data_IF_528813277535
#
_entry.id   IF_528813277535
#
_cell.length_a   1.000
_cell.length_b   1.000
_cell.length_c   1.000
_cell.angle_alpha   90.00
_cell.angle_beta   90.00
_cell.angle_gamma   90.00
#
_symmetry.space_group_name_H-M   'P 1'
#
loop_
_entity.id
_entity.type
_entity.pdbx_description
1 polymer ?
#
# COMPACT_ATOMS: atom_id res chain seq x y z
N UNK A 1 6.25 -16.92 -5.49
CA UNK A 1 6.43 -15.59 -4.44
C UNK A 1 8.09 -15.91 -3.91
N UNK A 2 8.31 -14.30 -3.24
CA UNK A 2 9.34 -14.63 -3.00
C UNK A 2 9.28 -14.01 -1.05
N UNK A 3 10.27 -13.68 0.09
CA UNK A 3 10.10 -12.45 1.03
C UNK A 3 9.98 -11.18 0.62
N UNK A 4 9.10 -10.84 0.60
CA UNK A 4 8.52 -9.59 0.23
C UNK A 4 9.58 -8.39 0.88
N UNK A 5 10.42 -7.67 0.27
CA UNK A 5 11.52 -6.68 0.88
C UNK A 5 10.67 -4.94 1.16
N UNK A 6 11.62 -4.19 1.60
CA UNK A 6 11.67 -2.98 1.80
C UNK A 6 12.75 -2.26 1.33
N UNK A 7 12.54 -1.30 0.53
CA UNK A 7 13.60 -0.22 -0.07
C UNK A 7 14.17 0.09 1.26
N UNK A 8 15.92 0.15 0.59
CA UNK A 8 16.84 0.16 1.58
C UNK A 8 16.85 1.93 1.17
N UNK A 9 16.91 2.87 1.96
CA UNK A 9 17.31 4.34 1.68
C UNK A 9 18.78 4.65 1.09
N UNK A 10 19.85 4.30 1.66
CA UNK A 10 21.32 4.02 1.48
C UNK A 10 21.60 3.74 -0.28
N UNK A 11 20.65 2.60 -0.10
CA UNK A 11 21.31 1.65 -1.58
C UNK A 11 20.37 1.52 -2.82
N UNK A 12 18.82 2.00 -2.53
CA UNK A 12 17.88 2.19 -3.47
C UNK A 12 17.63 0.28 -3.51
N UNK A 13 17.95 -0.26 -2.77
CA UNK A 13 17.83 -1.96 -3.11
C UNK A 13 16.65 -2.47 -2.01
N UNK A 14 16.38 -3.71 -2.24
CA UNK A 14 15.17 -4.87 -1.78
C UNK A 14 16.06 -4.98 -0.25
N UNK A 15 15.59 -4.99 0.72
CA UNK A 15 16.17 -5.56 1.98
C UNK A 15 15.27 -6.85 2.41
N UNK A 16 15.69 -7.71 3.13
CA UNK A 16 14.56 -8.78 3.72
C UNK A 16 14.42 -7.73 5.37
N UNK A 17 13.05 -7.58 5.22
CA UNK A 17 13.25 -7.25 7.01
C UNK A 17 12.07 -7.71 8.05
N UNK A 18 12.22 -7.20 9.11
CA UNK A 18 11.63 -7.76 10.16
C UNK A 18 10.15 -6.91 10.36
N UNK A 19 10.14 -5.49 9.89
CA UNK A 19 9.11 -4.39 9.79
C UNK A 19 8.04 -4.64 8.92
N UNK A 20 8.24 -5.74 7.53
CA UNK A 20 7.39 -6.54 6.79
C UNK A 20 7.94 -7.99 6.41
N UNK A 21 6.92 -9.11 7.12
CA UNK A 21 6.75 -9.93 6.81
C UNK A 21 5.89 -10.67 5.97
N UNK A 22 5.45 -10.00 5.35
CA UNK A 22 5.05 -10.80 3.48
C UNK A 22 6.09 -11.58 3.22
N UNK A 23 5.10 -12.54 2.39
CA UNK A 23 5.84 -12.91 0.43
C UNK A 23 5.32 -11.94 -0.37
N UNK A 24 5.93 -12.05 -1.76
CA UNK A 24 5.26 -10.67 -2.66
C UNK A 24 6.01 -11.01 -3.76
N UNK A 25 5.71 -10.90 -5.02
CA UNK A 25 5.75 -10.85 -6.24
C UNK A 25 5.62 -9.15 -6.97
N UNK A 26 6.06 -9.03 -8.22
CA UNK A 26 5.70 -7.71 -8.96
C UNK A 26 5.18 -8.15 -10.37
N UNK A 27 4.05 -7.70 -11.08
CA UNK A 27 3.91 -7.92 -11.97
C UNK A 27 3.90 -7.28 -12.38
N UNK A 28 4.43 -6.94 -14.19
CA UNK A 28 5.18 -6.07 -15.01
C UNK A 28 4.13 -5.26 -15.53
N UNK A 29 4.30 -3.73 -16.10
CA UNK A 29 3.10 -2.85 -16.59
C UNK A 29 3.08 -3.38 -17.77
N UNK A 30 1.46 -3.57 -17.84
CA UNK A 30 0.92 -3.69 -18.91
C UNK A 30 1.21 -5.36 -19.61
N UNK A 31 1.37 -6.10 -18.35
CA UNK A 31 2.19 -7.91 -18.28
C UNK A 31 1.04 -8.29 -19.06
N UNK A 32 -0.24 -8.35 -19.17
CA UNK A 32 -1.28 -9.11 -19.79
C UNK A 32 -2.21 -8.42 -20.03
N UNK A 33 -3.58 -8.25 -20.79
CA UNK A 33 -4.91 -8.12 -20.65
C UNK A 33 -5.40 -7.26 -19.27
N UNK A 34 -5.50 -8.46 -18.35
CA UNK A 34 -6.18 -7.85 -17.40
C UNK A 34 -5.43 -7.07 -16.42
N UNK A 35 -4.13 -6.82 -16.40
CA UNK A 35 -3.12 -6.47 -15.72
C UNK A 35 -3.37 -4.66 -16.17
N UNK A 36 -3.42 -4.95 -17.67
CA UNK A 36 -3.45 -3.55 -18.49
C UNK A 36 -5.28 -3.02 -18.08
N UNK A 37 -6.04 -3.77 -18.06
CA UNK A 37 -7.53 -3.19 -17.66
C UNK A 37 -7.61 -2.57 -16.22
N UNK A 38 -6.54 -3.42 -15.23
CA UNK A 38 -6.57 -3.15 -13.72
C UNK A 38 -5.65 -1.63 -13.97
N UNK A 39 -4.69 -1.36 -14.13
CA UNK A 39 -4.06 -0.34 -14.71
C UNK A 39 -4.62 0.90 -15.12
N UNK A 40 -5.56 1.15 -16.06
CA UNK A 40 -5.98 1.34 -17.00
C UNK A 40 -7.14 2.11 -15.94
N UNK A 41 -8.07 1.74 -14.87
CA UNK A 41 -8.73 1.48 -14.49
C UNK A 41 -8.60 2.30 -13.59
N UNK A 42 -7.30 2.34 -12.52
CA UNK A 42 -6.83 3.20 -12.01
C UNK A 42 -6.15 4.69 -12.38
N UNK A 43 -5.80 4.58 -13.37
CA UNK A 43 -5.38 5.66 -14.23
C UNK A 43 -6.66 6.53 -14.15
N UNK A 44 -7.92 6.03 -14.42
CA UNK A 44 -9.46 6.76 -14.72
C UNK A 44 -9.78 7.08 -13.48
N UNK A 45 -9.79 6.38 -12.59
CA UNK A 45 -10.54 6.53 -11.00
C UNK A 45 -9.43 7.91 -10.50
N UNK A 46 -7.98 7.69 -10.43
CA UNK A 46 -7.34 8.75 -10.22
C UNK A 46 -6.55 9.82 -10.69
N UNK A 47 -6.82 10.24 -12.50
CA UNK A 47 -6.80 10.95 -13.03
C UNK A 47 -5.13 11.30 -13.32
N UNK A 48 -4.12 9.94 -12.60
CA UNK A 48 -2.96 10.06 -12.79
C UNK A 48 -2.59 9.16 -14.09
N UNK A 49 -1.61 9.51 -14.81
CA UNK A 49 -1.22 8.52 -16.26
C UNK A 49 -0.98 7.46 -15.82
N UNK A 50 -1.18 6.27 -16.21
CA UNK A 50 -0.65 4.79 -16.10
C UNK A 50 0.73 4.55 -16.53
N UNK A 51 1.50 5.59 -17.34
CA UNK A 51 3.27 5.75 -17.11
C UNK A 51 3.98 6.35 -16.06
N UNK A 52 2.74 6.78 -14.92
CA UNK A 52 3.47 7.11 -13.42
C UNK A 52 3.49 5.86 -12.84
N UNK A 53 3.15 5.06 -12.82
CA UNK A 53 2.53 3.76 -12.00
C UNK A 53 4.28 2.78 -12.12
N UNK A 54 4.42 2.49 -11.19
CA UNK A 54 5.28 1.05 -10.60
C UNK A 54 4.54 0.00 -11.22
N UNK A 55 5.25 -0.93 -11.17
CA UNK A 55 4.88 -2.71 -11.53
C UNK A 55 3.62 -2.78 -10.04
N UNK A 56 3.22 -3.78 -10.69
CA UNK A 56 1.59 -4.11 -9.91
C UNK A 56 2.68 -5.04 -8.73
N UNK A 57 2.59 -4.69 -7.67
CA UNK A 57 3.11 -5.94 -6.08
C UNK A 57 1.87 -6.63 -5.97
N UNK A 58 2.15 -8.03 -5.89
CA UNK A 58 1.11 -8.71 -5.14
C UNK A 58 2.18 -9.18 -4.42
N UNK A 59 0.91 -9.45 -3.02
CA UNK A 59 1.36 -9.41 -1.55
C UNK A 59 0.87 -10.67 -0.99
N UNK A 60 1.18 -11.57 -0.03
CA UNK A 60 0.51 -12.69 0.80
C UNK A 60 0.93 -12.01 2.17
N UNK A 61 -0.06 -12.09 3.03
CA UNK A 61 0.12 -11.97 4.44
C UNK A 61 -0.50 -13.49 5.24
N UNK A 62 0.71 -14.13 5.90
CA UNK A 62 0.03 -16.01 6.49
C UNK A 62 -0.55 -15.00 8.29
N UNK A 63 -0.80 -15.57 8.78
CA UNK A 63 -1.51 -15.58 10.13
C UNK A 63 -0.09 -14.97 10.84
N UNK A 64 -0.37 -14.28 11.69
CA UNK A 64 1.06 -13.37 12.28
C UNK A 64 1.79 -12.03 11.66
N UNK A 65 1.35 -12.51 10.26
CA UNK A 65 2.60 -11.53 9.40
C UNK A 65 1.86 -10.12 9.60
N UNK A 66 3.03 -9.33 9.08
CA UNK A 66 2.09 -7.71 9.06
C UNK A 66 3.33 -7.11 8.40
N UNK A 67 2.99 -5.49 8.70
CA UNK A 67 3.75 -4.54 8.09
C UNK A 67 3.81 -3.32 8.80
N UNK A 68 5.00 -2.89 9.93
CA UNK A 68 4.53 -2.06 10.63
C UNK A 68 3.98 -0.71 9.83
N UNK A 69 4.18 0.68 10.93
CA UNK A 69 3.90 1.67 10.11
C UNK A 69 4.70 2.51 9.55
N UNK A 70 4.10 2.61 8.38
CA UNK A 70 5.64 3.35 7.24
C UNK A 70 4.99 4.15 6.30
N UNK A 71 5.80 4.99 5.79
CA UNK A 71 5.62 5.68 4.51
C UNK A 71 5.45 5.45 3.09
N UNK A 72 5.25 5.45 2.03
CA UNK A 72 5.29 5.47 0.75
C UNK A 72 5.87 6.49 -0.07
N UNK A 73 6.25 7.38 0.65
CA UNK A 73 6.80 8.25 -0.14
C UNK A 73 8.22 7.94 0.15
N UNK A 74 9.66 8.44 -0.39
CA UNK A 74 11.25 8.32 -0.48
C UNK A 74 11.36 9.50 1.01
N UNK A 75 12.05 9.40 1.62
CA UNK A 75 13.40 10.25 1.93
C UNK A 75 14.44 10.83 1.61
N UNK A 76 14.94 9.40 0.80
CA UNK A 76 16.13 9.71 0.00
C UNK A 76 15.65 10.45 -1.21
N UNK A 77 17.21 11.15 -1.80
CA UNK A 77 16.78 11.63 -3.28
C UNK A 77 17.13 10.30 -3.99
N UNK A 78 18.12 9.79 -3.98
CA UNK A 78 18.17 8.01 -4.72
C UNK A 78 16.99 7.78 -5.46
N UNK A 79 15.67 7.22 -4.72
CA UNK A 79 14.43 7.03 -5.27
C UNK A 79 13.83 7.71 -5.81
N UNK A 80 13.86 9.33 -5.56
CA UNK A 80 12.60 10.38 -6.23
C UNK A 80 13.65 10.40 -8.09
N UNK A 81 14.66 9.56 -8.31
CA UNK A 81 15.26 10.02 -9.40
C UNK A 81 14.38 9.65 -10.32
N UNK A 82 14.01 8.56 -10.42
CA UNK A 82 13.02 7.76 -11.75
C UNK A 82 10.88 7.88 -11.09
N UNK A 83 11.11 8.95 -12.19
CA UNK A 83 9.21 9.15 -11.66
C UNK A 83 9.05 10.37 -10.22
N UNK A 84 10.38 10.76 -9.57
CA UNK A 84 9.79 11.50 -8.48
C UNK A 84 9.43 10.98 -7.53
N UNK A 85 8.81 11.58 -6.27
CA UNK A 85 8.06 11.12 -4.88
C UNK A 85 6.64 10.25 -5.87
N UNK A 86 6.66 9.33 -4.50
CA UNK A 86 5.35 8.58 -4.95
C UNK A 86 4.52 9.61 -4.42
N UNK A 87 3.47 9.99 -5.27
CA UNK A 87 2.36 11.20 -4.58
C UNK A 87 1.28 10.40 -4.22
N UNK A 88 0.81 8.98 -4.61
CA UNK A 88 -0.38 8.48 -3.94
C UNK A 88 -0.66 6.56 -4.16
N UNK A 89 -0.89 6.42 -3.41
CA UNK A 89 -1.46 4.76 -3.37
C UNK A 89 -2.72 4.50 -3.34
N UNK A 90 -2.49 3.13 -4.68
CA UNK A 90 -3.88 2.37 -4.46
C UNK A 90 -3.79 0.99 -4.23
N UNK A 91 -4.22 1.05 -3.03
CA UNK A 91 -4.22 -0.46 -1.87
C UNK A 91 -5.28 -1.41 -2.37
N UNK A 92 -5.39 -2.37 -3.29
CA UNK A 92 -6.82 -3.37 -3.53
C UNK A 92 -6.52 -4.56 -2.77
N UNK A 93 -7.31 -5.16 -1.88
CA UNK A 93 -7.80 -6.26 -1.34
C UNK A 93 -8.16 -7.67 -1.78
N UNK A 94 -7.39 -8.07 -2.30
CA UNK A 94 -7.37 -9.59 -3.12
C UNK A 94 -7.95 -10.75 -2.58
N UNK A 95 -8.16 -10.79 -0.86
CA UNK A 95 -9.01 -11.69 -0.58
C UNK A 95 -9.70 -11.02 0.91
N UNK A 96 -10.74 -11.65 1.41
CA UNK A 96 -11.84 -11.63 2.39
C UNK A 96 -10.62 -11.99 3.68
N UNK A 97 -10.50 -11.25 4.77
CA UNK A 97 -9.83 -11.65 5.86
C UNK A 97 -10.82 -11.67 6.88
N UNK A 98 -10.56 -12.69 7.97
CA UNK A 98 -11.54 -13.14 8.95
C UNK A 98 -11.46 -12.13 10.10
N UNK A 99 -10.12 -12.53 10.71
CA UNK A 99 -9.92 -11.39 11.56
C UNK A 99 -8.01 -10.95 11.51
N UNK A 100 -8.33 -9.27 11.65
CA UNK A 100 -6.89 -8.63 11.80
C UNK A 100 -6.92 -8.40 10.21
N UNK A 101 -5.42 -7.94 10.15
CA UNK A 101 -5.15 -8.01 8.14
C UNK A 101 -5.40 -6.40 8.28
N UNK A 102 -5.72 -5.81 8.63
CA UNK A 102 -6.65 -3.69 8.64
C UNK A 102 -5.25 -3.62 8.06
N UNK A 103 -5.30 -1.94 7.27
CA UNK A 103 -4.95 -1.35 6.89
C UNK A 103 -5.01 0.05 7.54
N UNK A 104 -3.90 0.00 8.87
CA UNK A 104 -4.61 1.41 10.10
C UNK A 104 -3.35 2.42 9.72
N UNK A 105 -4.03 3.74 9.79
CA UNK A 105 -3.54 5.05 9.49
C UNK A 105 -3.14 5.54 11.07
N UNK A 106 -2.05 5.60 11.72
CA UNK A 106 -2.15 5.87 13.04
C UNK A 106 -2.27 7.62 13.13
N UNK A 107 -1.53 7.86 12.24
CA UNK A 107 -1.55 9.54 12.53
C UNK A 107 -2.87 10.53 11.55
N UNK A 108 -3.70 9.49 11.10
CA UNK A 108 -5.13 9.75 10.27
C UNK A 108 -5.93 10.81 11.47
N UNK A 109 -6.32 12.01 10.90
CA UNK A 109 -7.50 12.66 12.14
C UNK A 109 -8.68 12.61 11.82
N UNK A 110 -9.35 12.42 12.50
CA UNK A 110 -11.21 11.99 12.71
C UNK A 110 -11.38 11.28 13.52
N UNK A 111 -12.64 10.96 13.80
CA UNK A 111 -13.50 10.30 14.83
C UNK A 111 -13.17 8.34 14.02
N UNK A 112 -12.20 7.83 14.58
CA UNK A 112 -11.81 6.50 14.41
C UNK A 112 -12.83 5.26 14.65
N UNK A 113 -13.22 5.94 15.69
CA UNK A 113 -15.12 4.96 15.66
C UNK A 113 -16.05 4.89 15.27
N UNK A 114 -16.32 6.19 13.69
CA UNK A 114 -17.18 6.25 13.33
C UNK A 114 -17.09 5.25 12.50
N UNK A 115 -16.04 4.63 11.97
CA UNK A 115 -16.31 3.32 11.07
C UNK A 115 -16.99 2.44 11.62
N UNK A 116 -18.00 2.22 10.06
CA UNK A 116 -19.12 0.89 10.86
C UNK A 116 -18.73 -0.17 11.68
N UNK A 117 -17.58 -0.92 10.93
CA UNK A 117 -16.76 -1.84 11.36
C UNK A 117 -15.95 -1.83 12.81
N UNK A 118 -16.27 -0.73 13.57
CA UNK A 118 -14.80 0.04 14.64
C UNK A 118 -15.13 -1.41 15.49
N UNK A 119 -16.08 -2.52 15.98
CA UNK A 119 -16.27 -3.39 16.39
C UNK A 119 -15.74 -4.42 16.26
N UNK A 120 -15.37 -4.61 14.97
CA UNK A 120 -14.58 -5.71 14.31
C UNK A 120 -13.40 -5.98 13.98
N UNK A 121 -12.60 -4.42 14.83
CA UNK A 121 -11.13 -4.14 14.23
C UNK A 121 -10.57 -4.88 15.82
N UNK A 122 -9.65 -5.35 15.58
CA UNK A 122 -8.31 -5.97 15.86
C UNK A 122 -7.83 -4.99 16.93
N UNK A 123 -7.17 -4.90 18.56
CA UNK A 123 -6.09 -4.10 19.22
C UNK A 123 -5.88 -2.97 18.08
N UNK A 124 -4.41 -3.65 16.82
CA UNK A 124 -4.02 -2.83 15.91
C UNK A 124 -4.51 -2.12 15.32
N UNK A 125 -5.98 -2.58 15.19
CA UNK A 125 -6.70 -1.55 14.00
C UNK A 125 -7.47 -0.53 14.88
N UNK A 126 -7.24 -0.65 16.19
CA UNK A 126 -7.99 0.68 17.04
C UNK A 126 -7.38 1.86 17.59
N UNK A 127 -5.74 1.04 17.11
CA UNK A 127 -4.68 1.81 17.21
C UNK A 127 -5.00 3.44 16.27
N UNK A 128 -5.65 3.46 14.88
CA UNK A 128 -5.66 4.92 13.86
C UNK A 128 -6.90 4.47 13.33
N UNK A 129 -7.30 5.28 12.14
CA UNK A 129 -8.38 5.15 11.04
C UNK A 129 -8.08 3.55 10.69
N UNK A 130 -8.63 2.83 10.53
CA UNK A 130 -8.52 1.33 10.08
C UNK A 130 -9.12 1.08 8.84
N UNK A 131 -9.15 0.16 8.13
CA UNK A 131 -9.55 -0.69 7.30
C UNK A 131 -9.36 -2.01 7.10
N UNK A 132 -11.61 -2.63 7.38
CA UNK A 132 -10.81 -3.64 7.35
C UNK A 132 -11.11 -5.07 5.41
N UNK A 133 -10.37 -5.79 5.26
CA UNK A 133 -9.89 -5.77 4.04
C UNK A 133 -10.92 -7.06 3.26
N UNK A 134 -11.71 -6.68 2.63
CA UNK A 134 -12.77 -6.91 1.61
C UNK A 134 -12.63 -7.15 0.70
N UNK A 135 -12.33 -8.25 0.13
CA UNK A 135 -11.72 -8.84 -1.49
C UNK A 135 -12.90 -8.12 -2.29
N UNK A 136 -12.00 -7.46 -3.26
CA UNK A 136 -12.45 -6.45 -4.74
C UNK A 136 -12.84 -4.75 -3.81
N UNK A 137 -12.77 -4.75 -2.56
CA UNK A 137 -12.31 -3.19 -1.89
C UNK A 137 -11.15 -3.21 -2.53
N UNK A 138 -10.87 -1.32 -3.08
CA UNK A 138 -9.13 -0.90 -2.75
C UNK A 138 -9.56 0.61 -1.96
N UNK A 139 -8.35 0.90 -1.31
CA UNK A 139 -8.37 2.27 -0.21
C UNK A 139 -7.29 2.86 -1.70
N UNK A 140 -7.51 4.66 -1.53
CA UNK A 140 -7.12 5.45 -2.63
C UNK A 140 -6.20 6.41 -1.35
N UNK A 141 -4.85 6.49 -0.99
CA UNK A 141 -4.59 7.62 -0.19
C UNK A 141 -3.57 8.54 -0.79
N UNK A 142 -3.17 9.23 -0.31
CA UNK A 142 -2.04 10.91 -1.00
C UNK A 142 -1.04 10.54 0.25
N UNK A 143 0.47 10.11 -0.38
CA UNK A 143 1.44 10.42 0.26
C UNK A 143 2.12 11.79 0.34
N UNK A 144 1.01 12.57 -0.52
CA UNK A 144 1.92 14.55 -1.07
C UNK A 144 0.38 15.18 -0.59
N UNK A 145 0.58 16.60 -0.20
CA UNK A 145 -0.50 17.39 -0.45
C UNK A 145 -0.42 17.99 -1.39
N UNK A 146 -1.58 18.82 -2.04
CA UNK A 146 -1.40 19.63 -3.01
C UNK A 146 -0.54 20.58 -3.24
N UNK A 147 -0.04 21.28 -1.88
CA UNK A 147 1.33 21.94 -2.36
C UNK A 147 2.97 21.19 -2.52
N UNK A 148 2.45 20.12 -2.76
CA UNK A 148 3.67 19.13 -3.03
C UNK A 148 4.65 19.00 -1.54
N UNK A 149 3.98 19.57 -0.61
CA UNK A 149 4.19 18.56 0.46
C UNK A 149 4.15 17.13 0.87
N UNK A 150 5.11 16.65 1.74
CA UNK A 150 4.76 15.55 2.16
C UNK A 150 3.20 15.03 2.78
N UNK A 151 2.62 14.25 3.29
CA UNK A 151 2.16 14.60 4.45
C UNK A 151 2.09 12.90 5.88
N UNK A 152 2.56 13.88 6.50
CA UNK A 152 2.73 12.90 7.52
C UNK A 152 1.27 11.77 8.32
N UNK A 153 0.50 12.26 7.90
CA UNK A 153 -1.11 11.45 8.02
C UNK A 153 -1.43 10.65 7.07
N UNK A 154 -0.33 10.28 6.02
CA UNK A 154 0.07 9.20 5.22
C UNK A 154 0.08 7.82 5.67
N UNK A 155 0.86 8.25 7.04
CA UNK A 155 1.39 7.08 7.94
C UNK A 155 0.88 6.01 7.88
N UNK A 156 0.76 4.63 7.64
CA UNK A 156 0.01 3.27 7.55
C UNK A 156 0.72 2.26 7.78
N UNK A 157 0.00 1.12 8.14
CA UNK A 157 0.84 -0.19 8.35
C UNK A 157 -0.38 -1.48 7.38
N UNK A 158 0.17 -2.68 7.80
CA UNK A 158 -1.09 -3.79 8.05
C UNK A 158 -0.82 -4.41 9.13
N UNK A 159 -1.89 -4.54 9.61
CA UNK A 159 -1.87 -5.27 11.22
C UNK A 159 -1.68 -6.49 10.93
N UNK A 160 -1.41 -6.91 12.16
CA UNK A 160 -1.23 -8.47 11.74
C UNK A 160 -2.42 -9.43 11.86
N UNK A 161 -2.38 -10.66 10.13
CA UNK A 161 -3.30 -11.35 10.39
C UNK A 161 -3.64 -12.71 11.28
N UNK A 162 -5.04 -12.08 12.30
CA UNK A 162 -5.48 -13.46 13.62
C UNK A 162 -5.76 -14.89 12.53
N UNK A 163 -6.59 -14.46 12.12
CA UNK A 163 -7.16 -15.50 11.14
C UNK A 163 -7.50 -15.37 9.68
N UNK A 164 -7.54 -16.61 9.12
CA UNK A 164 -7.29 -16.61 7.29
C UNK A 164 -6.18 -16.08 6.87
N UNK A 165 -5.99 -15.82 5.52
CA UNK A 165 -4.93 -15.15 4.75
C UNK A 165 -5.40 -14.28 3.90
N UNK A 166 -4.45 -12.92 4.38
CA UNK A 166 -4.41 -11.38 3.53
C UNK A 166 -3.87 -11.26 2.12
N UNK A 167 -4.52 -11.00 1.31
CA UNK A 167 -3.99 -10.88 -0.49
C UNK A 167 -4.12 -9.37 -0.79
N UNK A 168 -3.07 -8.58 -0.69
CA UNK A 168 -3.44 -7.28 -1.08
C UNK A 168 -2.60 -6.94 -2.67
N UNK A 169 -2.73 -5.74 -3.22
CA UNK A 169 -1.99 -5.83 -4.45
C UNK A 169 -1.60 -4.00 -4.17
N UNK A 170 -0.43 -3.24 -3.86
CA UNK A 170 -0.32 -1.96 -4.04
C UNK A 170 0.13 -1.57 -5.24
N UNK A 171 -0.40 -0.13 -6.21
CA UNK A 171 0.08 0.47 -7.48
C UNK A 171 0.16 1.99 -6.73
N UNK A 172 1.47 1.79 -6.86
CA UNK A 172 2.24 2.97 -6.63
C UNK A 172 2.57 4.36 -7.46
N UNK A 173 1.91 5.16 -7.12
CA UNK A 173 2.22 6.41 -8.68
C UNK A 173 3.06 7.38 -7.91
N UNK A 174 3.74 8.13 -9.05
CA UNK A 174 4.62 8.97 -9.25
C UNK A 174 4.15 10.28 -9.73
N UNK A 175 5.02 11.40 -9.10
CA UNK A 175 4.52 13.30 -9.48
C UNK A 175 5.18 13.21 -11.19
N UNK A 176 5.76 12.12 -11.58
CA UNK A 176 6.18 12.16 -12.97
C UNK A 176 5.95 10.52 -13.76
N UNK A 177 6.33 10.46 -15.07
CA UNK A 177 6.61 9.16 -15.66
C UNK A 177 7.82 8.15 -14.67
N UNK A 178 6.96 7.32 -14.39
CA UNK A 178 8.17 5.93 -13.73
C UNK A 178 8.64 4.93 -15.16
N UNK A 179 10.18 5.06 -15.22
CA UNK A 179 10.64 4.43 -16.38
C UNK A 179 10.90 2.85 -15.43
N UNK A 180 10.35 1.96 -15.44
CA UNK A 180 10.57 0.70 -15.56
C UNK A 180 11.90 -0.11 -16.52
#
# INVERSE_FOLDING_TARGET
MARSSVIDNNTGGGKESRVRTSSGMFLKRGQDKIVRDIEKRIAEFTFIPIEHGEELQVLHYEVGQKYEPHFDYFIDEFNTKNGGQRMATMLMYLSDVEEGGETVFPNAKGNISAVPWWNELSECGKGGLAVKPKMGDAILFWSMRPDATLDPSSLHGACPVISGNKWAAPKWMHVREYRS
#
